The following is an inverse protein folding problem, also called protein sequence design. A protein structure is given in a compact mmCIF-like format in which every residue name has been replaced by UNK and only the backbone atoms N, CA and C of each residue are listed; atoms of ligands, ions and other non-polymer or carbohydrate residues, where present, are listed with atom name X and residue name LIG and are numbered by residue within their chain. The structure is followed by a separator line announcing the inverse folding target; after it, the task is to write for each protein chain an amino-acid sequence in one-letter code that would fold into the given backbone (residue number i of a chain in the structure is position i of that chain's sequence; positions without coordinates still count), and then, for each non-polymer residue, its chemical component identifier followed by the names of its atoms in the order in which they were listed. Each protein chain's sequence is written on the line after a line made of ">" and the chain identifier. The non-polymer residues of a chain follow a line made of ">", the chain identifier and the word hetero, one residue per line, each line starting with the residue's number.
data_IF_236573164432
#
_entry.id   IF_236573164432
#
_cell.length_a   1.000
_cell.length_b   1.000
_cell.length_c   1.000
_cell.angle_alpha   90.00
_cell.angle_beta   90.00
_cell.angle_gamma   90.00
#
_symmetry.space_group_name_H-M   'P 1'
#
loop_
_entity.id
_entity.type
_entity.pdbx_description
1 polymer ?
#
# COMPACT_ATOMS: atom_id res chain seq x y z
N UNK A 1 -2.25 14.46 -21.43
CA UNK A 1 -1.24 14.83 -20.67
C UNK A 1 -1.22 13.47 -19.43
N UNK A 2 0.25 12.37 -19.36
CA UNK A 2 -0.07 11.36 -18.94
C UNK A 2 -0.05 11.48 -17.19
N UNK A 3 -0.93 11.61 -16.78
CA UNK A 3 -1.35 11.70 -15.33
C UNK A 3 -0.52 10.93 -14.16
N UNK A 4 -0.21 9.37 -15.03
CA UNK A 4 0.62 8.73 -13.98
C UNK A 4 1.97 8.75 -14.00
N UNK A 5 2.69 9.31 -15.27
CA UNK A 5 4.22 9.99 -14.91
C UNK A 5 3.95 10.81 -14.24
N UNK A 6 3.61 11.53 -13.86
CA UNK A 6 3.53 12.91 -13.15
C UNK A 6 2.96 12.17 -11.82
N UNK A 7 2.34 11.27 -11.55
CA UNK A 7 2.39 11.06 -9.91
C UNK A 7 3.79 9.67 -9.18
N UNK A 8 4.19 9.19 -10.73
CA UNK A 8 5.33 8.64 -10.14
C UNK A 8 6.92 8.98 -10.34
N UNK A 9 7.01 9.80 -11.32
CA UNK A 9 7.98 10.46 -11.73
C UNK A 9 9.71 10.76 -10.50
N UNK A 10 9.01 10.65 -9.37
CA UNK A 10 9.89 11.06 -8.27
C UNK A 10 10.45 9.89 -7.52
N UNK A 11 9.36 8.95 -7.76
CA UNK A 11 10.11 7.52 -7.48
C UNK A 11 11.76 6.96 -8.10
N UNK A 12 11.94 6.12 -7.41
CA UNK A 12 13.12 5.37 -7.77
C UNK A 12 12.68 4.28 -8.59
N UNK A 13 12.89 3.64 -9.43
CA UNK A 13 12.48 2.28 -10.46
C UNK A 13 13.52 1.51 -10.40
N UNK A 14 13.37 0.36 -10.32
CA UNK A 14 14.76 -0.38 -10.30
C UNK A 14 14.07 -1.75 -10.64
N UNK A 15 15.09 -2.98 -11.35
CA UNK A 15 14.58 -3.78 -11.81
C UNK A 15 14.79 -5.08 -10.93
N UNK A 16 14.19 -6.12 -10.12
CA UNK A 16 14.91 -6.76 -9.29
C UNK A 16 15.12 -8.05 -10.02
N UNK A 17 16.24 -8.41 -10.35
CA UNK A 17 16.55 -10.17 -11.22
C UNK A 17 17.07 -10.99 -9.79
N UNK A 18 16.15 -12.11 -10.14
CA UNK A 18 16.16 -13.08 -9.15
C UNK A 18 17.02 -14.16 -9.47
N UNK A 19 18.13 -14.40 -8.86
CA UNK A 19 18.85 -15.68 -9.06
C UNK A 19 19.22 -16.70 -7.62
N UNK A 20 17.67 -16.98 -7.27
CA UNK A 20 16.84 -18.08 -6.41
C UNK A 20 16.90 -19.00 -7.01
N UNK A 21 15.85 -20.41 -6.65
CA UNK A 21 15.41 -20.94 -7.04
C UNK A 21 13.81 -21.06 -7.31
N UNK A 22 13.20 -20.12 -6.18
CA UNK A 22 12.04 -19.80 -6.21
C UNK A 22 11.33 -18.47 -7.24
N UNK A 23 10.73 -18.88 -7.99
CA UNK A 23 10.21 -17.88 -9.24
C UNK A 23 8.90 -17.00 -8.81
N UNK A 24 9.34 -15.90 -9.29
CA UNK A 24 8.49 -14.93 -9.37
C UNK A 24 6.97 -15.35 -9.13
N UNK A 25 5.91 -15.30 -8.49
CA UNK A 25 4.31 -15.48 -8.97
C UNK A 25 3.62 -14.03 -9.56
N UNK A 26 2.44 -14.62 -10.20
CA UNK A 26 1.87 -13.36 -11.02
C UNK A 26 0.22 -13.49 -10.41
N UNK A 27 -0.82 -12.56 -10.60
CA UNK A 27 -1.98 -12.79 -9.97
C UNK A 27 -2.76 -12.06 -11.02
N UNK A 28 -4.33 -12.14 -11.28
CA UNK A 28 -5.00 -11.08 -11.66
C UNK A 28 -5.27 -9.73 -11.32
N UNK A 29 -4.41 -9.30 -10.04
CA UNK A 29 -4.13 -8.00 -10.17
C UNK A 29 -2.58 -7.71 -9.92
N UNK A 30 -1.60 -7.99 -10.80
CA UNK A 30 0.16 -8.12 -10.76
C UNK A 30 0.34 -7.12 -9.97
N UNK A 31 0.28 -5.69 -10.29
CA UNK A 31 0.61 -4.30 -9.94
C UNK A 31 -0.17 -4.13 -8.41
N UNK A 32 0.49 -3.95 -7.36
CA UNK A 32 0.14 -4.40 -6.56
C UNK A 32 1.14 -2.89 -5.64
N UNK A 33 0.40 -1.85 -4.64
CA UNK A 33 0.81 -0.63 -3.82
C UNK A 33 1.04 -1.59 -2.31
N UNK A 34 1.77 -0.98 -1.52
CA UNK A 34 2.26 -1.21 -0.47
C UNK A 34 3.16 -0.21 0.26
N UNK A 35 3.00 -0.64 1.68
CA UNK A 35 3.64 1.08 2.32
C UNK A 35 4.53 0.28 3.57
N UNK A 36 5.84 -0.02 4.08
CA UNK A 36 5.90 -0.51 5.05
C UNK A 36 6.05 0.93 5.96
N UNK A 37 6.36 1.88 5.48
CA UNK A 37 6.02 2.91 6.65
C UNK A 37 4.99 3.32 7.51
N UNK A 38 3.84 3.11 6.87
CA UNK A 38 2.70 3.02 7.60
C UNK A 38 2.35 2.00 8.58
N UNK A 39 2.61 0.76 7.79
CA UNK A 39 2.51 -0.15 8.64
C UNK A 39 3.22 0.25 10.20
N UNK A 40 4.24 0.56 10.02
CA UNK A 40 5.30 0.92 11.05
C UNK A 40 5.08 1.73 12.21
N UNK A 41 4.46 2.74 11.41
CA UNK A 41 3.61 3.75 12.30
C UNK A 41 2.60 3.96 12.72
N UNK A 42 1.89 2.60 12.31
CA UNK A 42 0.78 2.12 12.89
C UNK A 42 -0.89 3.64 12.26
N UNK A 43 -0.50 3.92 11.14
CA UNK A 43 -1.42 5.72 10.26
C UNK A 43 -2.15 4.45 9.80
N UNK A 44 -2.13 3.57 9.73
CA UNK A 44 -3.17 2.73 9.01
C UNK A 44 -5.04 3.06 9.88
N UNK A 45 -4.26 2.92 11.31
CA UNK A 45 -5.67 3.15 12.16
C UNK A 45 -6.43 4.54 11.33
N UNK A 46 -5.79 5.74 10.93
CA UNK A 46 -6.15 6.93 10.75
C UNK A 46 -6.43 7.47 9.28
N UNK A 47 -5.50 6.81 8.73
CA UNK A 47 -5.27 7.13 7.45
C UNK A 47 -5.12 5.88 6.63
N UNK A 48 -5.21 6.43 5.31
CA UNK A 48 -5.13 4.75 4.06
C UNK A 48 -3.79 5.27 3.55
N UNK A 49 -2.96 4.72 2.90
CA UNK A 49 -2.10 5.12 1.88
C UNK A 49 -2.22 5.07 0.05
N UNK A 50 -1.87 5.92 -0.24
CA UNK A 50 -2.29 5.89 -1.68
C UNK A 50 -0.95 6.04 -2.62
N UNK A 51 -0.79 6.36 -3.69
CA UNK A 51 0.29 6.67 -4.78
C UNK A 51 0.89 7.71 -4.10
N UNK A 52 0.73 9.27 -3.87
CA UNK A 52 0.73 10.31 -2.88
C UNK A 52 1.76 9.68 -1.93
N UNK A 53 1.75 9.03 -1.24
CA UNK A 53 1.83 8.44 0.20
C UNK A 53 3.61 8.41 0.44
N UNK A 54 3.85 8.50 1.15
CA UNK A 54 5.12 8.63 2.11
C UNK A 54 5.69 7.27 2.32
N UNK A 55 6.22 6.75 1.51
CA UNK A 55 6.90 5.58 1.90
C UNK A 55 6.32 4.35 0.67
N UNK A 56 5.45 5.05 -0.53
CA UNK A 56 5.11 4.30 -1.23
C UNK A 56 5.86 2.91 -1.71
N UNK A 57 5.55 1.89 -1.82
CA UNK A 57 6.00 0.75 -2.82
C UNK A 57 5.27 0.50 -3.94
N UNK A 58 5.65 0.13 -5.19
CA UNK A 58 4.67 -0.57 -6.25
C UNK A 58 5.48 -1.59 -6.98
N UNK A 59 5.03 -2.57 -6.75
CA UNK A 59 5.64 -3.47 -7.25
C UNK A 59 4.66 -4.70 -8.87
N UNK A 60 5.43 -4.49 -9.34
CA UNK A 60 5.11 -5.74 -10.47
C UNK A 60 5.78 -6.91 -10.91
N UNK A 61 5.58 -7.96 -10.85
CA UNK A 61 6.63 -9.01 -11.39
C UNK A 61 5.93 -9.03 -12.94
N UNK A 62 7.44 -8.90 -13.58
CA UNK A 62 7.51 -9.19 -14.79
C UNK A 62 7.33 -10.81 -15.79
N UNK A 63 8.47 -11.46 -15.00
CA UNK A 63 8.45 -12.60 -15.32
C UNK A 63 9.07 -13.39 -13.96
N UNK A 64 8.96 -14.75 -14.45
CA UNK A 64 9.43 -15.38 -13.12
C UNK A 64 10.91 -15.34 -12.56
N UNK A 65 12.03 -14.51 -13.21
CA UNK A 65 13.15 -14.18 -13.37
C UNK A 65 13.01 -12.55 -13.00
N UNK A 66 12.26 -12.02 -13.32
CA UNK A 66 11.82 -10.50 -13.00
C UNK A 66 10.61 -9.74 -12.43
N UNK A 67 11.24 -8.63 -11.34
CA UNK A 67 10.14 -8.31 -10.92
C UNK A 67 10.58 -6.60 -10.97
N UNK A 68 9.63 -5.60 -11.31
CA UNK A 68 9.56 -4.55 -11.27
C UNK A 68 9.58 -3.66 -9.87
N UNK A 69 10.01 -2.88 -9.42
CA UNK A 69 9.61 -2.10 -8.24
C UNK A 69 10.61 -0.89 -8.37
N UNK A 70 9.11 0.57 -8.02
CA UNK A 70 8.89 1.60 -7.57
C UNK A 70 9.00 1.80 -6.25
N UNK A 71 9.70 3.13 -5.65
CA UNK A 71 9.83 3.27 -4.32
C UNK A 71 10.45 4.67 -4.13
N UNK A 72 10.20 5.06 -2.57
CA UNK A 72 10.19 6.09 -2.29
C UNK A 72 12.03 6.41 -1.81
N UNK A 73 13.02 6.87 -2.66
CA UNK A 73 14.27 6.81 -1.96
C UNK A 73 14.31 7.84 -0.56
N UNK A 74 13.14 8.86 -0.77
CA UNK A 74 13.18 9.28 0.60
C UNK A 74 12.89 8.83 2.34
N UNK A 75 12.45 7.61 1.70
CA UNK A 75 11.94 6.66 2.80
C UNK A 75 12.73 5.63 2.76
N UNK A 76 12.90 4.70 1.40
CA UNK A 76 13.82 3.57 1.52
C UNK A 76 15.01 3.65 1.04
N UNK A 77 16.33 3.05 1.25
CA UNK A 77 17.45 2.58 0.35
C UNK A 77 17.52 1.12 0.21
N UNK A 78 17.66 0.98 -1.23
CA UNK A 78 17.71 -0.55 -1.75
C UNK A 78 18.87 -0.34 -2.49
N UNK A 79 19.95 -1.23 -1.98
CA UNK A 79 21.47 -1.66 -2.72
C UNK A 79 21.15 -2.29 -4.30
N UNK A 80 21.57 -1.16 -5.32
CA UNK A 80 21.70 -1.44 -6.41
C UNK A 80 22.15 -0.89 -7.37
N UNK A 81 22.56 -1.69 -8.41
CA UNK A 81 23.96 -1.62 -9.51
C UNK A 81 23.10 -1.06 -10.70
N UNK A 82 22.90 0.18 -11.58
CA UNK A 82 22.39 0.90 -12.53
C UNK A 82 21.04 0.35 -12.79
N UNK A 83 20.52 0.77 -11.73
CA UNK A 83 18.93 0.16 -11.34
C UNK A 83 18.30 -1.03 -11.42
N UNK A 84 19.61 -2.26 -10.91
CA UNK A 84 19.66 -3.92 -11.02
C UNK A 84 19.85 -3.97 -9.49
N UNK A 85 19.06 -4.67 -8.92
CA UNK A 85 19.21 -5.01 -7.56
C UNK A 85 18.58 -7.20 -8.36
N UNK A 86 20.13 -7.61 -7.74
CA UNK A 86 20.11 -9.04 -7.85
C UNK A 86 20.23 -9.85 -6.17
N UNK A 87 18.84 -10.89 -6.58
CA UNK A 87 18.46 -10.88 -5.12
C UNK A 87 18.63 -12.47 -5.12
N UNK A 88 19.37 -12.85 -4.18
CA UNK A 88 19.64 -14.54 -4.05
C UNK A 88 19.48 -15.24 -2.63
N UNK A 89 18.18 -14.36 -2.19
CA UNK A 89 17.54 -14.99 -0.93
C UNK A 89 16.35 -15.47 -0.86
N UNK A 90 16.10 -16.76 -1.12
CA UNK A 90 14.78 -17.29 -1.47
C UNK A 90 13.58 -16.86 -0.80
N UNK A 91 13.43 -16.24 0.52
CA UNK A 91 13.19 -15.72 1.75
C UNK A 91 12.62 -14.10 1.52
N UNK A 92 13.68 -13.25 0.34
CA UNK A 92 13.49 -12.10 -0.45
C UNK A 92 12.19 -12.40 -1.38
N UNK A 93 12.45 -13.72 -2.19
CA UNK A 93 11.36 -13.58 -3.06
C UNK A 93 10.09 -14.17 -2.93
N UNK A 94 10.17 -14.91 -1.56
CA UNK A 94 9.05 -15.67 -0.47
C UNK A 94 8.24 -14.34 -0.52
N UNK A 95 8.76 -13.66 0.19
CA UNK A 95 8.41 -12.60 0.34
C UNK A 95 7.59 -11.75 -0.53
N UNK A 96 8.48 -11.37 -1.92
CA UNK A 96 7.32 -10.71 -2.76
C UNK A 96 6.48 -11.36 -3.43
N UNK A 97 6.36 -12.46 -3.63
CA UNK A 97 5.38 -13.61 -3.79
C UNK A 97 4.13 -13.55 -3.08
N UNK A 98 4.57 -13.06 -1.73
CA UNK A 98 3.30 -12.90 -0.22
C UNK A 98 2.38 -11.59 -1.12
N UNK A 99 2.71 -10.95 -1.78
CA UNK A 99 2.08 -9.80 -2.12
C UNK A 99 1.01 -10.33 -3.04
N UNK A 100 1.48 -11.04 -4.44
CA UNK A 100 0.56 -11.70 -5.12
C UNK A 100 -0.52 -12.30 -4.44
N UNK A 101 -0.49 -13.35 -3.35
CA UNK A 101 -1.37 -14.02 -2.92
C UNK A 101 -2.48 -12.71 -1.84
N UNK A 102 -1.90 -12.23 -1.53
CA UNK A 102 -2.63 -11.10 -0.73
C UNK A 102 -3.72 -10.12 -1.37
N UNK A 103 -3.17 -9.87 -2.41
CA UNK A 103 -3.56 -8.42 -3.10
C UNK A 103 -4.33 -10.06 -4.57
N UNK A 104 -4.36 -10.64 -5.35
CA UNK A 104 -5.41 -11.57 -5.97
C UNK A 104 -6.61 -11.07 -5.66
N UNK A 105 -7.28 -11.31 -6.90
CA UNK A 105 -9.08 -11.52 -6.55
C UNK A 105 -9.10 -12.98 -6.28
N UNK A 106 -8.93 -13.81 -7.66
CA UNK A 106 -9.27 -14.99 -8.19
C UNK A 106 -8.36 -15.77 -8.74
N UNK A 107 -6.80 -15.41 -8.93
CA UNK A 107 -6.10 -16.08 -9.93
C UNK A 107 -4.65 -15.82 -9.40
N UNK A 108 -4.23 -17.15 -9.34
CA UNK A 108 -2.50 -16.59 -8.74
C UNK A 108 -2.29 -17.55 -10.63
N UNK A 109 -1.15 -16.97 -10.87
CA UNK A 109 -0.52 -17.55 -12.13
C UNK A 109 1.29 -18.20 -11.94
N UNK A 110 1.56 -19.40 -11.76
CA UNK A 110 2.35 -19.52 -11.50
C UNK A 110 3.60 -20.44 -12.64
N UNK A 111 4.78 -20.35 -12.68
CA UNK A 111 5.76 -21.29 -13.93
C UNK A 111 5.82 -23.16 -13.42
N UNK A 112 5.55 -22.96 -12.04
CA UNK A 112 6.11 -24.16 -11.20
C UNK A 112 5.06 -24.16 -10.04
N UNK A 113 4.90 -25.23 -9.42
CA UNK A 113 3.92 -26.18 -8.04
C UNK A 113 5.03 -26.21 -7.32
N UNK A 114 6.02 -26.34 -7.14
CA UNK A 114 6.95 -27.17 -6.00
C UNK A 114 7.17 -26.59 -5.40
N UNK A 115 7.30 -24.75 -5.04
CA UNK A 115 7.56 -24.29 -3.89
C UNK A 115 6.69 -23.89 -3.66
N UNK A 116 5.54 -23.28 -4.33
CA UNK A 116 4.14 -22.60 -4.26
C UNK A 116 3.70 -23.18 -2.94
N UNK A 117 3.33 -24.22 -2.82
CA UNK A 117 2.14 -25.12 -1.65
C UNK A 117 3.10 -24.60 -0.15
N UNK A 118 4.24 -24.62 -0.18
CA UNK A 118 5.09 -24.31 1.17
C UNK A 118 4.59 -23.12 1.99
N UNK A 119 4.26 -21.77 1.16
CA UNK A 119 4.01 -20.42 1.85
C UNK A 119 2.81 -20.44 0.98
N UNK A 120 1.82 -20.80 0.23
CA UNK A 120 0.70 -20.30 0.05
C UNK A 120 -0.42 -20.28 1.20
N UNK A 121 -1.00 -21.72 1.76
CA UNK A 121 -1.75 -21.72 3.33
C UNK A 121 -1.04 -20.77 4.22
N UNK A 122 0.17 -20.67 4.33
CA UNK A 122 0.37 -19.31 5.03
C UNK A 122 0.14 -17.78 4.86
N UNK A 123 0.40 -17.43 4.23
CA UNK A 123 -0.16 -16.17 3.27
C UNK A 123 -2.15 -16.11 3.06
N UNK A 124 -2.47 -17.00 2.81
CA UNK A 124 -3.67 -17.70 2.35
C UNK A 124 -4.44 -16.57 3.70
N UNK A 125 -3.79 -17.34 5.00
CA UNK A 125 -4.63 -17.04 5.95
C UNK A 125 -4.62 -15.09 6.51
N UNK A 126 -3.58 -14.61 5.71
CA UNK A 126 -3.23 -13.14 5.91
C UNK A 126 -4.09 -12.25 4.85
N UNK A 127 -4.77 -12.80 3.85
CA UNK A 127 -5.84 -12.15 3.38
C UNK A 127 -7.06 -11.35 3.65
N UNK A 128 -7.33 -10.45 3.21
CA UNK A 128 -8.58 -9.85 3.52
C UNK A 128 -9.62 -10.88 3.44
N UNK A 129 -10.57 -10.83 3.64
CA UNK A 129 -11.84 -11.40 3.32
C UNK A 129 -12.84 -10.23 2.32
N UNK A 130 -12.74 -8.63 2.88
CA UNK A 130 -12.53 -7.80 1.61
C UNK A 130 -11.78 -6.91 1.52
N UNK A 131 -11.60 -6.24 0.36
CA UNK A 131 -10.39 -5.06 0.22
C UNK A 131 -11.21 -3.74 0.38
N UNK A 132 -12.43 -3.40 0.82
CA UNK A 132 -12.84 -2.00 1.09
C UNK A 132 -14.27 -2.48 2.04
N UNK A 133 -14.11 -1.50 3.37
CA UNK A 133 -14.68 -0.96 4.54
C UNK A 133 -15.86 -0.27 3.97
N UNK A 134 -17.07 -0.46 4.26
CA UNK A 134 -17.70 0.47 3.60
C UNK A 134 -18.74 0.95 4.99
N UNK A 135 -18.69 2.06 5.28
CA UNK A 135 -19.23 2.93 6.32
C UNK A 135 -20.27 3.94 6.45
N UNK A 136 -21.24 3.90 6.82
CA UNK A 136 -22.30 4.45 6.56
C UNK A 136 -22.56 6.00 7.81
N UNK A 137 -22.91 7.29 7.70
CA UNK A 137 -23.02 8.36 8.57
C UNK A 137 -23.56 8.89 8.00
N UNK A 138 -25.01 9.55 9.27
CA UNK A 138 -26.04 10.60 8.63
C UNK A 138 -25.51 11.63 9.66
N UNK A 139 -26.20 12.78 9.57
CA UNK A 139 -25.92 14.19 10.03
C UNK A 139 -26.57 13.74 11.22
N UNK A 140 -25.87 14.30 12.62
CA UNK A 140 -26.10 14.03 14.09
C UNK A 140 -27.11 15.66 14.39
N UNK A 141 -28.28 15.49 14.12
CA UNK A 141 -28.83 16.65 14.80
C UNK A 141 -29.40 17.48 16.06
N UNK A 142 -29.02 16.48 16.71
CA UNK A 142 -28.47 16.68 18.33
C UNK A 142 -27.49 17.55 18.48
N UNK A 143 -26.51 17.96 17.55
CA UNK A 143 -25.74 18.84 17.80
C UNK A 143 -25.80 20.42 17.36
N UNK A 144 -26.06 21.81 17.64
CA UNK A 144 -26.84 22.73 16.69
C UNK A 144 -25.33 23.64 16.65
N UNK A 145 -24.39 23.11 16.79
CA UNK A 145 -23.08 24.31 16.84
C UNK A 145 -22.02 23.90 15.61
N UNK A 146 -22.17 22.75 15.18
CA UNK A 146 -21.26 21.62 14.13
C UNK A 146 -21.53 20.79 14.12
N UNK A 147 -22.04 20.12 12.54
CA UNK A 147 -22.07 19.41 11.65
C UNK A 147 -21.49 18.20 12.04
N UNK A 148 -21.95 16.90 12.97
CA UNK A 148 -21.20 15.88 13.22
C UNK A 148 -22.21 14.95 12.76
N UNK A 149 -21.30 13.80 11.98
CA UNK A 149 -21.91 13.14 11.51
C UNK A 149 -21.83 11.99 12.47
N UNK A 150 -22.65 10.77 12.67
CA UNK A 150 -23.03 10.07 13.66
C UNK A 150 -22.97 8.79 12.97
N UNK A 151 -21.85 7.66 13.04
CA UNK A 151 -21.73 6.61 12.21
C UNK A 151 -22.73 5.37 12.37
N UNK A 152 -23.22 4.80 11.19
CA UNK A 152 -24.60 3.99 11.81
C UNK A 152 -24.53 2.61 11.21
N UNK A 153 -24.81 1.36 12.04
CA UNK A 153 -24.70 0.13 11.58
C UNK A 153 -25.39 -0.07 10.01
N UNK A 154 -25.32 -0.71 9.07
CA UNK A 154 -25.71 -1.21 7.83
C UNK A 154 -27.34 -1.62 8.36
N UNK A 155 -27.73 -2.47 9.26
CA UNK A 155 -28.95 -2.78 9.85
C UNK A 155 -29.78 -1.73 9.92
N UNK A 156 -29.49 -0.84 9.82
CA UNK A 156 -29.97 0.77 10.22
C UNK A 156 -30.53 1.85 9.18
N UNK A 157 -29.88 1.22 8.14
CA UNK A 157 -30.22 1.98 6.35
C UNK A 157 -31.27 2.48 6.21
N UNK A 158 -32.32 1.24 6.37
CA UNK A 158 -33.90 1.87 6.34
C UNK A 158 -34.44 2.68 6.57
N UNK A 159 -34.10 2.90 7.99
CA UNK A 159 -34.77 3.80 8.72
C UNK A 159 -34.19 5.56 8.47
N UNK A 160 -33.73 5.55 7.14
CA UNK A 160 -33.26 6.65 6.60
C UNK A 160 -33.27 7.05 5.58
N UNK A 161 -33.30 8.42 4.74
CA UNK A 161 -33.55 8.39 3.10
C UNK A 161 -32.43 8.05 2.42
N UNK A 162 -31.87 7.97 1.26
CA UNK A 162 -30.99 7.72 0.88
C UNK A 162 -29.86 9.09 0.72
N UNK A 163 -30.90 9.99 0.96
CA UNK A 163 -30.03 11.87 0.64
C UNK A 163 -29.23 12.19 2.06
N UNK A 164 -29.98 11.24 3.17
CA UNK A 164 -29.77 11.58 4.87
C UNK A 164 -28.05 10.46 4.61
N UNK A 165 -27.84 10.03 4.04
CA UNK A 165 -26.85 8.73 4.15
C UNK A 165 -25.39 9.16 3.76
N UNK A 166 -24.68 9.66 4.15
CA UNK A 166 -23.41 9.38 3.59
C UNK A 166 -22.50 8.31 3.35
N UNK A 167 -22.01 7.58 2.48
CA UNK A 167 -21.75 6.37 2.32
C UNK A 167 -19.88 7.11 2.30
N UNK A 168 -18.95 6.39 3.05
CA UNK A 168 -17.61 6.43 2.98
C UNK A 168 -17.17 4.84 2.54
N UNK A 169 -16.21 4.88 1.91
CA UNK A 169 -15.89 3.34 1.27
C UNK A 169 -14.43 3.73 1.47
N UNK A 170 -13.57 2.83 2.00
CA UNK A 170 -12.26 3.22 2.56
C UNK A 170 -11.45 1.41 2.27
N UNK A 171 -10.28 2.20 1.88
CA UNK A 171 -9.66 0.63 1.22
C UNK A 171 -8.91 -0.12 2.13
N UNK A 172 -8.72 -1.23 2.18
CA UNK A 172 -8.19 -2.28 3.31
C UNK A 172 -7.01 -2.56 2.58
N UNK A 173 -5.89 -2.28 3.77
CA UNK A 173 -4.41 -2.70 3.13
C UNK A 173 -4.34 -4.02 3.67
N UNK A 174 -3.77 -5.76 2.99
CA UNK A 174 -3.57 -6.56 3.58
C UNK A 174 -1.94 -6.24 4.14
N UNK A 175 -2.03 -6.96 5.38
CA UNK A 175 -0.59 -6.44 6.06
C UNK A 175 0.41 -7.77 5.78
N UNK A 176 1.87 -7.44 4.92
CA UNK A 176 2.40 -8.91 4.90
C UNK A 176 3.30 -9.18 6.09
N UNK A 177 3.57 -10.60 6.42
CA UNK A 177 3.95 -11.11 7.52
C UNK A 177 5.81 -10.51 8.14
N UNK A 178 5.89 -10.37 6.77
CA UNK A 178 7.72 -9.80 6.69
C UNK A 178 8.03 -9.32 5.62
N UNK A 179 9.44 -8.93 5.28
CA UNK A 179 9.53 -7.43 4.38
C UNK A 179 11.19 -7.90 4.10
N UNK A 180 11.53 -7.74 2.15
CA UNK A 180 12.56 -8.02 2.11
C UNK A 180 13.39 -7.48 2.99
N UNK A 181 14.38 -8.60 2.84
CA UNK A 181 15.71 -7.86 3.55
C UNK A 181 16.94 -7.06 3.11
N UNK A 182 16.60 -6.79 1.73
CA UNK A 182 16.94 -5.59 1.00
C UNK A 182 16.21 -4.02 1.12
N UNK A 183 15.19 -4.46 1.63
CA UNK A 183 14.73 -2.77 2.04
C UNK A 183 14.93 -2.24 3.17
N UNK A 184 16.10 -1.52 3.11
CA UNK A 184 16.50 -0.85 4.37
C UNK A 184 15.78 0.66 4.77
N UNK A 185 15.78 1.08 5.70
CA UNK A 185 15.46 2.34 5.98
C UNK A 185 16.22 3.36 5.79
N UNK A 186 16.09 4.54 5.15
CA UNK A 186 16.96 6.28 4.80
C UNK A 186 17.08 6.50 6.22
N UNK A 187 17.76 6.51 7.09
CA UNK A 187 18.14 7.45 8.43
C UNK A 187 17.62 8.80 8.03
N UNK A 188 17.95 9.64 6.77
CA UNK A 188 17.64 10.73 6.77
C UNK A 188 16.50 11.09 6.00
N UNK A 189 15.79 9.98 6.37
CA UNK A 189 14.54 10.38 5.13
C UNK A 189 13.33 11.06 6.10
N UNK A 190 12.48 11.80 4.63
CA UNK A 190 11.37 12.44 5.34
C UNK A 190 10.64 12.54 4.61
N UNK A 191 9.12 13.17 4.97
CA UNK A 191 7.86 13.50 3.99
C UNK A 191 6.88 14.69 5.06
N UNK A 192 6.00 14.90 4.37
CA UNK A 192 5.39 15.98 5.17
C UNK A 192 4.11 15.77 5.55
N UNK A 193 3.82 16.25 6.29
CA UNK A 193 2.29 16.34 7.05
C UNK A 193 1.55 17.41 7.09
N UNK A 194 -0.03 17.23 7.55
CA UNK A 194 -0.30 18.60 8.00
C UNK A 194 -1.77 17.87 8.89
N UNK A 195 -2.51 18.81 9.44
CA UNK A 195 -3.70 18.30 10.63
C UNK A 195 -5.21 17.82 9.60
N UNK A 196 -4.74 17.85 8.41
CA UNK A 196 -5.78 16.71 7.28
C UNK A 196 -5.60 15.59 7.04
N UNK A 197 -6.69 15.10 6.73
CA UNK A 197 -6.97 14.02 6.29
C UNK A 197 -5.93 13.24 5.63
N UNK A 198 -5.27 13.52 4.71
CA UNK A 198 -4.19 13.52 3.74
C UNK A 198 -2.97 12.23 4.29
N UNK A 199 -3.05 11.88 5.61
CA UNK A 199 -1.64 11.29 6.28
C UNK A 199 -0.23 12.07 5.72
N UNK A 200 0.53 10.82 5.66
CA UNK A 200 1.85 11.21 4.73
C UNK A 200 1.94 11.44 4.21
N UNK A 201 2.43 12.41 3.41
CA UNK A 201 2.75 12.47 1.55
C UNK A 201 3.93 12.61 1.23
N UNK A 202 4.49 12.21 0.02
CA UNK A 202 5.89 12.49 -0.07
C UNK A 202 6.15 14.22 -0.66
N UNK A 203 7.25 14.31 -0.90
CA UNK A 203 7.83 16.08 -0.85
C UNK A 203 7.12 16.82 -1.92
N UNK A 204 6.97 16.17 -3.50
CA UNK A 204 6.19 16.24 -4.09
C UNK A 204 4.50 16.84 -4.14
N UNK A 205 4.20 16.03 -3.21
CA UNK A 205 2.73 16.43 -2.89
C UNK A 205 2.08 17.10 -1.64
N UNK A 206 3.25 18.17 -0.95
CA UNK A 206 3.40 18.66 -0.05
C UNK A 206 2.61 20.06 -0.40
N UNK A 207 2.16 20.29 -1.56
CA UNK A 207 1.31 21.10 -1.97
C UNK A 207 -0.19 20.65 -2.07
N UNK A 208 -0.61 19.26 -1.43
CA UNK A 208 -1.60 19.29 -1.42
C UNK A 208 -2.22 19.01 -0.15
N UNK A 209 -1.37 19.61 0.96
CA UNK A 209 -1.43 19.56 2.03
C UNK A 209 -2.01 20.96 2.56
N UNK A 210 -2.93 21.15 3.66
CA UNK A 210 -3.46 22.70 4.60
C UNK A 210 -1.72 23.33 5.18
N UNK A 211 -1.61 24.59 4.11
CA UNK A 211 -0.37 25.09 4.23
C UNK A 211 0.07 25.88 5.58
N UNK A 212 -1.11 25.67 6.29
CA UNK A 212 -1.13 26.60 8.33
C UNK A 212 -0.73 25.55 8.90
N UNK A 213 -0.94 24.20 8.17
CA UNK A 213 -0.72 22.67 9.26
C UNK A 213 0.81 22.47 8.92
N UNK A 214 1.29 22.82 7.61
CA UNK A 214 2.19 21.55 6.82
C UNK A 214 3.25 21.44 7.79
N UNK A 215 3.66 20.35 8.17
CA UNK A 215 5.31 20.02 8.65
C UNK A 215 5.67 18.83 8.17
N UNK A 216 7.16 18.63 8.29
CA UNK A 216 8.04 17.70 7.96
C UNK A 216 7.95 16.60 9.20
N UNK A 217 7.98 15.19 8.55
CA UNK A 217 7.99 14.01 9.34
C UNK A 217 8.67 13.40 9.03
N UNK A 218 9.72 12.37 9.89
CA UNK A 218 10.81 11.82 10.17
C UNK A 218 10.47 10.61 9.83
N UNK A 219 11.37 9.35 9.48
CA UNK A 219 10.89 8.65 9.40
C UNK A 219 11.53 7.74 10.69
#
# INVERSE_FOLDING_TARGET
>A
MNIGFHILNDLTCILIKNFTDVPFITSDNPAFLTNRYYFKKDLLKYFSFGLNSMGTLLVLPISPEYCFLAYDKKVYFIPHNRGILKVKKDKDIEFMNQFQILNCNDNIYLNSTSSFEKYYEKYLKLRLASRHKITYSVLDESTYKHKRFKVIPSSDLKNYKDSEILTHMSTLHSRPDIWPSFLHWNIRGYGFSSNSGEGHVREKFKETLDPKYVHRVKI
#
